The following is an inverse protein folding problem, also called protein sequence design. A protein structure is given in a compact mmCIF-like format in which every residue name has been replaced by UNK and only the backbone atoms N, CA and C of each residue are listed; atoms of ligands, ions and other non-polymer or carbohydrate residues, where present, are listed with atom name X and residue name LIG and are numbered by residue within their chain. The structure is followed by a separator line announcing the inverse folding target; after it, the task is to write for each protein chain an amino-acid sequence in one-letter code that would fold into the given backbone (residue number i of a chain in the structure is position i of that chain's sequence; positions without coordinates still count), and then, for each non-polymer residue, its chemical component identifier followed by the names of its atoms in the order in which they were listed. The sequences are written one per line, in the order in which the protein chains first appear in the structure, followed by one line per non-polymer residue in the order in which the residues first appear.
data_IF_807142562894
#
_entry.id   IF_807142562894
#
_cell.length_a   1.000
_cell.length_b   1.000
_cell.length_c   1.000
_cell.angle_alpha   90.00
_cell.angle_beta   90.00
_cell.angle_gamma   90.00
#
_symmetry.space_group_name_H-M   'P 1'
#
loop_
_entity.id
_entity.type
_entity.pdbx_description
1 polymer ?
#
# COMPACT_ATOMS: atom_id res chain seq x y z
N UNK A 1 24.61 -1.73 13.26
CA UNK A 1 23.65 -1.85 12.16
C UNK A 1 24.33 -2.24 10.69
N UNK A 2 25.36 -1.46 10.36
CA UNK A 2 25.99 -1.78 9.21
C UNK A 2 26.75 -3.21 9.29
N UNK A 3 27.98 -3.39 10.08
CA UNK A 3 28.43 -4.74 10.58
C UNK A 3 27.43 -5.77 10.35
N UNK A 4 26.24 -5.54 11.12
CA UNK A 4 25.22 -6.67 11.06
C UNK A 4 24.64 -7.15 10.09
N UNK A 5 24.23 -6.11 9.15
CA UNK A 5 23.82 -6.11 7.70
C UNK A 5 24.74 -6.61 6.65
N UNK A 6 26.12 -6.36 7.16
CA UNK A 6 27.46 -7.00 5.83
C UNK A 6 27.51 -8.22 6.42
N UNK A 7 27.45 -8.62 7.37
CA UNK A 7 27.50 -9.91 7.97
C UNK A 7 26.44 -11.14 7.63
N UNK A 8 25.60 -10.34 7.74
CA UNK A 8 24.44 -11.15 7.27
C UNK A 8 24.62 -11.12 5.44
N UNK A 9 24.86 -10.66 4.93
CA UNK A 9 24.65 -10.30 3.50
C UNK A 9 25.65 -11.17 2.87
N UNK A 10 26.89 -11.59 3.42
CA UNK A 10 28.02 -12.08 3.45
C UNK A 10 27.40 -13.96 3.55
N UNK A 11 27.07 -13.96 4.44
CA UNK A 11 26.14 -15.72 3.94
C UNK A 11 25.30 -16.04 3.65
N UNK A 12 24.13 -15.09 3.41
CA UNK A 12 22.89 -15.05 2.40
C UNK A 12 23.70 -15.28 0.96
N UNK A 13 25.19 -14.66 0.92
CA UNK A 13 25.64 -15.21 -0.67
C UNK A 13 26.25 -16.28 -0.61
N UNK A 14 26.59 -17.07 0.21
CA UNK A 14 26.75 -19.09 0.09
C UNK A 14 25.44 -19.41 -0.48
N UNK A 15 24.23 -18.88 -0.04
CA UNK A 15 22.72 -19.45 -0.86
C UNK A 15 22.37 -19.05 -2.02
N UNK A 16 22.79 -18.24 -2.50
CA UNK A 16 22.41 -17.59 -3.92
C UNK A 16 22.51 -16.18 -3.56
N UNK A 17 22.49 -15.53 -2.55
CA UNK A 17 22.02 -13.89 -2.30
C UNK A 17 20.56 -14.05 -2.26
N UNK A 18 20.27 -13.28 -2.10
CA UNK A 18 19.03 -12.04 -1.99
C UNK A 18 18.16 -12.44 -3.52
N UNK A 19 16.46 -13.12 -3.29
CA UNK A 19 15.89 -12.90 -4.53
C UNK A 19 14.78 -12.06 -4.34
N UNK A 20 14.13 -11.03 -5.05
CA UNK A 20 13.22 -9.60 -4.60
C UNK A 20 12.20 -9.72 -5.41
N UNK A 21 11.30 -9.43 -5.65
CA UNK A 21 9.89 -9.47 -5.88
C UNK A 21 9.17 -7.61 -5.60
N UNK A 22 8.65 -7.35 -6.38
CA UNK A 22 7.65 -6.08 -5.72
C UNK A 22 6.48 -6.22 -6.62
N UNK A 23 5.31 -5.83 -6.15
CA UNK A 23 4.16 -5.58 -7.00
C UNK A 23 4.19 -4.02 -7.40
N UNK A 24 3.66 -3.93 -8.32
CA UNK A 24 3.09 -2.28 -9.09
C UNK A 24 3.12 -1.40 -7.50
N UNK A 25 3.76 0.02 -8.31
CA UNK A 25 3.69 0.90 -7.23
C UNK A 25 2.56 1.89 -7.21
N UNK A 26 1.55 1.01 -6.64
CA UNK A 26 0.13 1.85 -6.38
C UNK A 26 0.09 2.21 -4.64
N UNK A 27 0.04 3.29 -4.68
CA UNK A 27 -0.75 3.89 -3.89
C UNK A 27 -2.12 4.36 -3.73
N UNK A 28 -3.02 4.50 -2.37
CA UNK A 28 -3.85 4.97 -2.03
C UNK A 28 -4.00 6.41 -1.91
N UNK A 29 -5.27 6.69 -2.64
CA UNK A 29 -5.48 8.24 -2.48
C UNK A 29 -6.98 8.20 -1.78
N UNK A 30 -7.85 8.78 -0.12
CA UNK A 30 -8.72 8.62 0.21
C UNK A 30 -9.66 9.66 0.05
N UNK A 31 -10.67 9.57 -1.06
CA UNK A 31 -12.09 10.79 -0.05
C UNK A 31 -12.80 10.36 0.37
N UNK A 32 -13.08 10.70 1.24
CA UNK A 32 -14.32 10.57 2.58
C UNK A 32 -15.24 11.44 2.49
N UNK A 33 -16.52 11.11 2.07
CA UNK A 33 -17.70 11.31 2.09
C UNK A 33 -18.67 10.88 3.45
N UNK A 34 -19.23 11.82 3.68
CA UNK A 34 -20.23 11.30 5.27
C UNK A 34 -21.74 12.66 4.92
N UNK A 35 -22.93 12.41 5.26
CA UNK A 35 -24.09 12.34 5.27
C UNK A 35 -24.42 12.32 3.74
N UNK A 36 -24.39 10.90 3.29
CA UNK A 36 -24.86 10.09 2.06
C UNK A 36 -25.93 9.36 2.44
N UNK A 37 -26.84 9.65 2.17
CA UNK A 37 -28.33 9.65 2.07
C UNK A 37 -28.61 7.93 1.66
N UNK A 38 -28.23 7.91 0.74
CA UNK A 38 -27.81 6.25 0.14
C UNK A 38 -26.12 5.85 -0.33
N UNK A 39 -25.85 4.93 0.72
CA UNK A 39 -24.66 4.53 0.09
C UNK A 39 -24.66 3.62 -0.88
N UNK A 40 -25.46 3.07 -0.77
CA UNK A 40 -25.70 1.85 -2.09
C UNK A 40 -25.99 2.37 -3.40
N UNK A 41 -26.96 3.33 -3.39
CA UNK A 41 -26.67 3.97 -4.57
C UNK A 41 -25.61 5.06 -5.19
N UNK A 42 -25.09 5.67 -4.18
CA UNK A 42 -23.87 6.26 -4.21
C UNK A 42 -22.65 5.23 -4.50
N UNK A 43 -22.44 4.27 -4.00
CA UNK A 43 -21.51 3.36 -4.67
C UNK A 43 -21.80 3.19 -6.32
N UNK A 44 -22.67 2.74 -6.42
CA UNK A 44 -23.15 2.26 -7.88
C UNK A 44 -23.00 3.55 -8.69
N UNK A 45 -23.25 4.78 -8.53
CA UNK A 45 -23.44 5.92 -9.28
C UNK A 45 -21.53 6.20 -9.40
N UNK A 46 -21.12 6.29 -8.42
CA UNK A 46 -19.59 6.11 -8.20
C UNK A 46 -18.80 5.51 -9.07
N UNK A 47 -19.35 3.95 -9.36
CA UNK A 47 -18.73 2.94 -9.52
C UNK A 47 -18.85 2.60 -11.33
N UNK A 48 -20.22 3.23 -11.89
CA UNK A 48 -20.84 3.45 -13.19
C UNK A 48 -20.02 4.53 -13.80
N UNK A 49 -19.89 5.50 -12.99
CA UNK A 49 -18.80 6.84 -13.61
C UNK A 49 -17.06 6.87 -13.47
N UNK A 50 -16.67 5.43 -13.08
CA UNK A 50 -15.26 5.45 -12.76
C UNK A 50 -14.33 6.46 -13.38
N UNK A 51 -14.71 6.02 -15.16
CA UNK A 51 -13.79 6.67 -16.09
C UNK A 51 -13.62 7.75 -16.28
N UNK A 52 -14.98 8.77 -15.86
CA UNK A 52 -14.98 10.23 -15.46
C UNK A 52 -14.16 11.04 -14.16
N UNK A 53 -14.06 10.04 -13.09
CA UNK A 53 -13.12 10.27 -11.95
C UNK A 53 -11.82 10.00 -12.40
N UNK A 54 -11.65 8.85 -13.15
CA UNK A 54 -10.16 8.23 -12.90
C UNK A 54 -9.59 9.87 -14.48
N UNK A 55 -10.34 9.90 -15.21
CA UNK A 55 -10.01 11.00 -16.44
C UNK A 55 -9.88 12.61 -15.39
N UNK A 56 -10.61 12.97 -14.45
CA UNK A 56 -10.15 14.22 -13.67
C UNK A 56 -8.84 14.09 -12.89
N UNK A 57 -8.82 12.73 -12.18
CA UNK A 57 -7.33 12.52 -11.58
C UNK A 57 -6.57 12.48 -12.41
N UNK A 58 -6.25 11.73 -13.21
CA UNK A 58 -5.18 11.94 -14.14
C UNK A 58 -4.80 13.06 -15.32
N UNK A 59 -6.05 14.18 -15.24
CA UNK A 59 -5.61 15.58 -16.02
C UNK A 59 -4.82 16.33 -14.44
N UNK A 60 -4.88 15.74 -13.63
CA UNK A 60 -3.89 16.36 -12.60
C UNK A 60 -2.41 16.65 -12.43
N UNK A 61 -2.06 15.23 -13.78
CA UNK A 61 -0.34 15.36 -13.67
C UNK A 61 -0.27 14.74 -14.99
N UNK A 62 0.10 15.12 -16.11
CA UNK A 62 0.40 15.03 -17.38
C UNK A 62 1.95 14.35 -17.51
N UNK A 63 2.76 14.61 -16.60
CA UNK A 63 4.42 14.04 -16.64
C UNK A 63 4.03 12.58 -15.94
N UNK A 64 3.07 12.18 -14.89
CA UNK A 64 3.00 10.95 -14.30
C UNK A 64 2.36 10.06 -15.20
N UNK A 65 1.28 10.85 -15.96
CA UNK A 65 0.48 9.92 -17.10
C UNK A 65 1.53 9.55 -18.27
N UNK A 66 2.13 10.74 -18.77
CA UNK A 66 3.49 10.60 -19.88
C UNK A 66 4.29 8.91 -19.67
N UNK A 67 4.27 9.10 -18.23
CA UNK A 67 5.74 7.97 -18.01
C UNK A 67 4.81 6.71 -17.55
N UNK A 68 3.53 6.25 -18.09
CA UNK A 68 2.77 5.15 -17.91
C UNK A 68 2.34 5.01 -16.37
N UNK A 69 2.44 5.85 -15.32
CA UNK A 69 1.39 6.10 -14.26
C UNK A 69 0.60 6.50 -13.92
N UNK A 70 -0.20 6.96 -13.06
CA UNK A 70 -1.80 7.40 -12.83
C UNK A 70 -2.71 7.04 -12.08
N UNK A 71 -3.78 7.24 -11.99
CA UNK A 71 -5.13 6.58 -11.40
C UNK A 71 -5.27 5.47 -12.07
N UNK A 72 -5.48 4.39 -11.62
CA UNK A 72 -5.80 3.26 -12.36
C UNK A 72 -6.94 2.47 -11.93
N UNK A 73 -8.03 2.91 -11.18
CA UNK A 73 -9.06 2.27 -9.85
C UNK A 73 -9.65 3.20 -8.83
N UNK A 74 -10.59 2.91 -9.10
CA UNK A 74 -11.68 3.35 -8.08
C UNK A 74 -12.51 2.08 -7.42
N UNK A 75 -12.12 2.31 -6.19
CA UNK A 75 -12.70 1.50 -5.43
C UNK A 75 -13.42 2.10 -4.15
N UNK A 76 -15.05 1.34 -3.58
CA UNK A 76 -15.60 2.22 -2.46
C UNK A 76 -15.73 1.25 -1.91
N UNK A 77 -15.90 1.83 -0.01
CA UNK A 77 -16.03 1.43 1.07
C UNK A 77 -16.88 2.01 1.74
N UNK A 78 -17.72 1.25 2.08
CA UNK A 78 -18.79 1.50 3.11
C UNK A 78 -18.96 1.13 4.61
N UNK A 79 -18.70 2.00 5.56
CA UNK A 79 -18.59 1.55 7.33
C UNK A 79 -19.84 2.50 7.48
N UNK A 80 -20.70 1.42 7.76
CA UNK A 80 -22.21 1.84 7.94
C UNK A 80 -21.92 2.47 9.92
N UNK A 81 -21.14 2.32 10.37
CA UNK A 81 -20.85 2.41 11.77
C UNK A 81 -19.94 2.94 12.30
N UNK A 82 -20.00 4.40 12.77
CA UNK A 82 -18.63 5.42 13.68
C UNK A 82 -19.09 5.63 14.47
N UNK A 83 -18.28 6.51 15.57
CA UNK A 83 -18.53 7.58 16.74
C UNK A 83 -19.26 8.35 15.90
N UNK A 84 -19.29 9.19 14.73
CA UNK A 84 -19.89 10.37 13.81
C UNK A 84 -20.71 9.75 12.84
N UNK A 85 -21.09 8.43 13.22
CA UNK A 85 -22.13 7.94 11.94
C UNK A 85 -21.63 7.00 10.75
N UNK A 86 -22.37 7.36 9.63
CA UNK A 86 -21.77 6.25 8.97
C UNK A 86 -21.05 6.89 7.99
N UNK A 87 -19.80 6.48 6.90
CA UNK A 87 -19.17 7.37 5.97
C UNK A 87 -19.24 6.11 5.06
N UNK A 88 -19.09 7.39 3.99
CA UNK A 88 -18.76 6.09 2.11
C UNK A 88 -17.00 6.75 2.00
N UNK A 89 -16.19 5.76 1.63
CA UNK A 89 -14.86 6.33 1.60
C UNK A 89 -14.48 5.73 0.25
N UNK A 90 -13.52 6.50 -0.86
CA UNK A 90 -13.61 6.41 -2.18
C UNK A 90 -12.12 6.49 -1.82
N UNK A 91 -11.62 4.94 -2.65
CA UNK A 91 -10.17 4.67 -3.05
C UNK A 91 -9.59 5.16 -4.37
N UNK A 92 -9.49 6.43 -4.58
CA UNK A 92 -7.87 6.16 -5.64
C UNK A 92 -6.91 4.89 -5.60
N UNK A 93 -6.92 4.22 -6.76
CA UNK A 93 -5.65 3.63 -6.97
C UNK A 93 -5.05 4.18 -8.14
N UNK A 94 -3.33 4.67 -7.65
CA UNK A 94 -2.51 5.56 -7.90
C UNK A 94 -1.53 4.67 -8.64
N UNK A 95 -0.70 4.40 -9.93
CA UNK A 95 0.49 4.14 -10.02
C UNK A 95 1.55 5.27 -9.97
N UNK A 96 2.14 5.67 -9.00
CA UNK A 96 3.14 6.37 -8.73
C UNK A 96 4.29 6.30 -9.45
N UNK A 97 4.66 5.31 -10.28
CA UNK A 97 6.43 5.25 -10.96
C UNK A 97 6.84 4.97 -9.48
N UNK A 98 8.33 5.85 -9.74
CA UNK A 98 9.51 6.00 -9.01
C UNK A 98 9.42 7.02 -7.88
N UNK A 99 8.15 7.70 -7.99
CA UNK A 99 7.76 8.52 -6.97
C UNK A 99 6.99 8.25 -5.56
N UNK A 100 7.71 8.47 -3.97
CA UNK A 100 6.71 8.01 -3.23
C UNK A 100 4.90 8.14 -3.26
N UNK A 101 4.46 9.00 -4.00
CA UNK A 101 3.35 9.52 -4.51
C UNK A 101 2.56 10.43 -4.04
N UNK A 102 2.88 10.62 -2.31
CA UNK A 102 2.10 11.53 -1.40
C UNK A 102 1.42 12.83 -2.35
N UNK A 103 2.25 13.72 -2.83
CA UNK A 103 1.80 14.68 -3.18
C UNK A 103 0.93 14.50 -4.23
N UNK A 104 1.36 13.59 -5.56
CA UNK A 104 0.22 13.11 -6.83
C UNK A 104 -0.66 12.82 -6.50
N UNK A 105 -0.79 11.94 -5.23
CA UNK A 105 -2.23 11.27 -4.43
C UNK A 105 -2.92 12.24 -3.82
N UNK A 106 -2.91 12.96 -3.26
CA UNK A 106 -3.36 14.00 -2.62
C UNK A 106 -4.20 15.16 -3.28
N UNK A 107 -3.41 15.61 -4.83
CA UNK A 107 -3.86 16.42 -5.98
C UNK A 107 -4.86 16.35 -6.44
N UNK A 108 -4.85 14.72 -6.67
CA UNK A 108 -5.62 13.94 -7.38
C UNK A 108 -6.82 13.59 -6.60
N UNK A 109 -6.66 13.34 -4.95
CA UNK A 109 -7.76 12.95 -4.04
C UNK A 109 -8.65 14.29 -3.93
N UNK A 110 -7.66 15.48 -3.97
CA UNK A 110 -8.72 16.88 -3.95
C UNK A 110 -9.43 17.58 -5.26
N UNK A 111 -8.81 16.87 -6.19
CA UNK A 111 -9.31 17.53 -7.37
C UNK A 111 -10.41 16.50 -7.96
N UNK A 112 -10.85 15.19 -7.89
CA UNK A 112 -11.88 14.32 -7.54
C UNK A 112 -12.73 14.75 -6.59
N UNK A 113 -12.89 15.20 -5.59
CA UNK A 113 -13.75 15.59 -4.48
C UNK A 113 -14.78 16.12 -4.35
N UNK A 114 -14.75 17.52 -5.54
CA UNK A 114 -15.76 18.12 -5.83
C UNK A 114 -16.93 16.98 -6.77
N UNK A 115 -16.32 16.32 -7.64
CA UNK A 115 -17.44 15.10 -8.25
C UNK A 115 -18.00 14.43 -7.67
N UNK A 116 -16.86 13.94 -6.37
CA UNK A 116 -17.61 13.03 -5.80
C UNK A 116 -18.96 13.68 -4.79
N UNK A 117 -18.95 14.87 -4.31
CA UNK A 117 -19.86 15.53 -3.57
C UNK A 117 -21.09 15.69 -4.65
N UNK A 118 -21.22 15.88 -5.51
CA UNK A 118 -22.34 15.93 -6.40
C UNK A 118 -22.57 14.75 -7.05
N UNK A 119 -21.84 13.67 -7.19
CA UNK A 119 -22.88 12.45 -7.51
C UNK A 119 -23.13 11.36 -6.29
N UNK A 120 -23.07 12.27 -5.19
CA UNK A 120 -23.25 11.25 -3.77
C UNK A 120 -24.25 12.30 -3.27
N UNK A 121 -24.40 13.24 -3.34
CA UNK A 121 -24.71 14.59 -2.11
C UNK A 121 -24.75 14.77 -1.09
N UNK A 122 -23.38 13.87 -0.89
CA UNK A 122 -22.66 13.82 0.51
C UNK A 122 -21.38 14.99 0.48
N UNK A 123 -21.32 15.01 1.59
CA UNK A 123 -20.24 16.08 2.66
C UNK A 123 -18.89 15.97 2.03
N UNK A 124 -17.45 16.14 1.46
CA UNK A 124 -16.57 15.48 1.83
C UNK A 124 -15.57 16.40 2.76
N UNK A 125 -14.52 15.64 3.68
CA UNK A 125 -13.70 15.90 4.73
C UNK A 125 -12.54 15.30 3.86
N UNK A 126 -11.83 14.43 4.43
CA UNK A 126 -10.32 14.34 4.26
C UNK A 126 -10.37 13.68 2.69
N UNK A 127 -9.06 13.97 2.16
CA UNK A 127 -8.63 13.61 0.59
C UNK A 127 -7.11 13.68 1.02
N UNK A 128 -7.04 12.23 0.92
CA UNK A 128 -5.55 12.18 1.68
C UNK A 128 -5.02 10.60 1.23
N UNK A 129 -3.44 10.40 1.37
CA UNK A 129 -3.42 9.16 0.96
C UNK A 129 -3.58 8.20 2.07
N UNK A 130 -3.37 6.95 2.22
CA UNK A 130 -3.01 6.23 3.02
C UNK A 130 -1.56 5.69 3.22
N UNK A 131 -1.45 5.84 4.27
CA UNK A 131 0.56 4.85 4.67
C UNK A 131 0.00 3.34 4.86
N UNK A 132 -1.39 2.63 4.73
CA UNK A 132 -1.17 1.13 4.95
C UNK A 132 -1.15 1.01 3.22
N UNK A 133 0.17 0.66 2.63
CA UNK A 133 0.62 0.54 1.62
C UNK A 133 0.15 -0.48 1.19
N UNK A 134 -1.00 -1.09 1.27
CA UNK A 134 -0.86 -3.01 1.00
C UNK A 134 -1.05 -3.13 -0.37
N UNK A 135 -0.58 -2.72 -1.27
CA UNK A 135 -0.74 -2.67 -3.13
C UNK A 135 0.52 -1.84 -3.41
N UNK A 136 1.89 -2.19 -2.66
CA UNK A 136 2.93 -1.50 -2.75
C UNK A 136 3.75 -2.20 -1.88
N UNK A 137 3.98 -3.76 -2.40
CA UNK A 137 5.09 -4.47 -1.90
C UNK A 137 6.16 -5.01 -2.24
N UNK A 138 7.26 -4.91 -1.06
CA UNK A 138 8.37 -5.29 -1.72
C UNK A 138 8.57 -6.56 -1.30
N UNK A 139 9.25 -7.28 -1.41
CA UNK A 139 9.56 -9.14 -0.94
C UNK A 139 10.63 -9.14 -1.09
N UNK A 140 11.19 -10.10 0.02
CA UNK A 140 12.88 -10.75 -0.57
C UNK A 140 12.88 -11.88 0.46
N UNK A 141 13.46 -12.78 -0.11
CA UNK A 141 13.84 -14.36 0.45
C UNK A 141 15.25 -14.16 0.30
N UNK A 142 16.05 -14.96 0.94
CA UNK A 142 17.42 -15.96 0.88
C UNK A 142 17.32 -17.38 1.28
N UNK A 143 18.23 -17.93 1.02
CA UNK A 143 18.61 -19.10 2.11
C UNK A 143 20.19 -19.22 2.29
N UNK A 144 19.64 -19.07 3.42
CA UNK A 144 21.62 -19.66 4.25
C UNK A 144 21.70 -20.99 4.56
N UNK A 145 23.31 -21.56 4.13
CA UNK A 145 23.22 -22.79 4.49
C UNK A 145 23.38 -22.68 5.57
N UNK A 146 22.70 -23.75 6.27
CA UNK A 146 23.73 -24.10 7.85
C UNK A 146 24.84 -24.02 8.30
N UNK A 147 25.38 -24.51 7.35
CA UNK A 147 27.21 -24.71 7.40
C UNK A 147 28.00 -23.50 7.44
N UNK A 148 27.17 -22.31 6.87
CA UNK A 148 27.34 -20.72 6.90
C UNK A 148 27.32 -20.15 8.15
N UNK A 149 26.48 -20.99 8.68
CA UNK A 149 25.92 -20.33 10.28
C UNK A 149 26.93 -20.68 11.88
N UNK A 150 27.54 -22.07 11.38
CA UNK A 150 28.69 -22.42 12.53
C UNK A 150 29.31 -21.48 12.35
N UNK A 151 29.65 -21.27 14.37
CA UNK A 151 30.05 -20.19 15.04
C UNK A 151 30.44 -20.65 16.48
N UNK A 152 31.63 -19.92 16.98
CA UNK A 152 31.59 -20.23 18.35
C UNK A 152 31.55 -21.75 19.21
N UNK A 153 31.71 -22.62 18.55
CA UNK A 153 31.79 -23.60 19.19
C UNK A 153 30.27 -24.33 18.83
N UNK A 154 29.29 -23.96 17.77
CA UNK A 154 28.13 -24.29 17.63
C UNK A 154 27.93 -24.52 16.39
N UNK A 155 26.94 -25.87 16.21
CA UNK A 155 26.86 -26.08 14.75
C UNK A 155 25.74 -25.47 14.08
N UNK A 156 25.78 -25.39 12.89
CA UNK A 156 24.89 -24.83 11.78
C UNK A 156 23.29 -25.17 12.25
N UNK A 157 23.17 -26.14 12.72
CA UNK A 157 21.73 -26.33 13.01
C UNK A 157 21.23 -26.23 14.42
N UNK A 158 22.25 -26.52 15.60
CA UNK A 158 22.27 -25.68 16.54
C UNK A 158 21.46 -24.03 16.45
N UNK A 159 22.57 -23.34 15.45
CA UNK A 159 21.83 -22.27 15.29
C UNK A 159 20.56 -21.63 14.37
N UNK A 160 20.17 -22.56 13.30
CA UNK A 160 19.20 -22.64 12.84
C UNK A 160 18.15 -22.60 14.06
N UNK A 161 17.89 -23.57 14.80
CA UNK A 161 17.30 -24.04 15.70
C UNK A 161 16.65 -22.99 16.51
N UNK A 162 17.74 -22.41 17.06
CA UNK A 162 17.71 -21.08 17.68
C UNK A 162 17.05 -19.56 17.47
N UNK A 163 17.31 -19.58 15.75
CA UNK A 163 16.40 -18.51 15.06
C UNK A 163 15.25 -18.65 14.98
N UNK A 164 14.97 -20.15 15.13
CA UNK A 164 13.45 -20.64 14.85
C UNK A 164 12.69 -20.64 16.06
N UNK A 165 13.53 -20.49 17.32
CA UNK A 165 12.45 -20.16 18.44
C UNK A 165 12.45 -19.01 18.54
N UNK A 166 13.64 -18.08 18.04
CA UNK A 166 13.68 -16.69 18.26
C UNK A 166 12.43 -15.78 17.44
N UNK A 167 12.34 -16.34 16.63
CA UNK A 167 11.08 -16.33 15.37
C UNK A 167 9.64 -16.55 15.62
N UNK A 168 9.53 -17.45 16.88
CA UNK A 168 8.45 -18.10 17.04
C UNK A 168 7.88 -17.50 18.99
N UNK A 169 8.88 -16.92 19.30
CA UNK A 169 8.81 -15.81 20.36
C UNK A 169 8.02 -14.43 19.57
N UNK A 170 8.85 -14.18 18.40
CA UNK A 170 7.95 -12.54 18.23
C UNK A 170 6.77 -12.84 17.72
N UNK A 171 6.33 -14.03 17.08
CA UNK A 171 5.18 -14.22 16.14
C UNK A 171 3.72 -14.12 17.62
N UNK A 172 4.43 -14.75 18.79
CA UNK A 172 3.47 -14.75 19.96
C UNK A 172 3.13 -13.71 20.75
N UNK A 173 4.30 -12.80 21.00
CA UNK A 173 4.29 -11.71 21.90
C UNK A 173 4.38 -10.47 20.85
N UNK A 174 3.70 -9.30 20.76
CA UNK A 174 3.00 -8.05 19.92
C UNK A 174 4.16 -7.22 20.60
#
# INVERSE_FOLDING_TARGET
IVAGASYAARMVRDGGGFETSSTEPLMIGQVQLVNVRDPDQARQTILSRKEEILALANAQSRSLVSLGGGARDVEVRFFPTSPMGPMLVVHLIIDCRDAMGANAVNTMAEAVAPLLAEMTGGKVYLRILSNLTDRRLARARCVVPAASLARDGLSGEEVVEGILWAYAFAAVDP
#
